data_IF_539057116229
#
_entry.id   IF_539057116229
#
_cell.length_a   1.000
_cell.length_b   1.000
_cell.length_c   1.000
_cell.angle_alpha   90.00
_cell.angle_beta   90.00
_cell.angle_gamma   90.00
#
_symmetry.space_group_name_H-M   'P 1'
#
loop_
_entity.id
_entity.type
_entity.pdbx_description
1 polymer ?
#
# COMPACT_ATOMS: atom_id res chain seq x y z
N UNK A 1 -20.42 -8.71 -0.87
CA UNK A 1 -19.06 -9.76 -0.31
C UNK A 1 -18.00 -8.62 -0.44
N UNK A 2 -17.09 -8.55 0.29
CA UNK A 2 -15.92 -8.19 -0.45
C UNK A 2 -14.98 -9.33 -0.26
N UNK A 3 -14.25 -9.31 -1.28
CA UNK A 3 -13.17 -10.32 -1.77
C UNK A 3 -11.62 -9.71 -1.42
N UNK A 4 -10.93 -11.03 -1.49
CA UNK A 4 -9.68 -10.37 -1.00
C UNK A 4 -8.67 -11.57 -2.01
N UNK A 5 -7.62 -10.90 -2.03
CA UNK A 5 -6.73 -11.92 -3.33
C UNK A 5 -5.60 -11.93 -2.36
N UNK A 6 -4.84 -13.28 -1.43
CA UNK A 6 -3.47 -13.25 -1.31
C UNK A 6 -2.88 -13.60 -2.15
N UNK A 7 -1.31 -12.78 -2.30
CA UNK A 7 -0.98 -13.48 -3.57
C UNK A 7 0.66 -13.66 -2.93
N UNK A 8 1.33 -14.57 -3.38
CA UNK A 8 2.75 -15.12 -3.62
C UNK A 8 2.95 -15.49 -4.55
N UNK A 9 4.13 -14.54 -4.70
CA UNK A 9 5.19 -14.14 -5.76
C UNK A 9 6.59 -14.97 -5.98
N UNK A 10 6.62 -16.46 -6.22
CA UNK A 10 7.65 -16.76 -6.43
C UNK A 10 8.44 -16.85 -7.68
N UNK A 11 9.31 -17.71 -7.89
CA UNK A 11 10.34 -17.83 -9.17
C UNK A 11 9.40 -18.58 -9.83
N UNK A 12 8.60 -19.37 -10.21
CA UNK A 12 8.02 -20.06 -10.85
C UNK A 12 6.48 -19.33 -11.28
N UNK A 13 6.75 -17.83 -10.79
CA UNK A 13 5.09 -16.79 -10.83
C UNK A 13 4.37 -16.74 -9.77
N UNK A 14 3.33 -15.89 -10.13
CA UNK A 14 2.40 -15.44 -9.25
C UNK A 14 1.45 -16.51 -8.96
N UNK A 15 1.16 -16.84 -7.15
CA UNK A 15 -0.41 -17.67 -7.24
C UNK A 15 -1.30 -16.34 -6.89
N UNK A 16 -2.28 -16.92 -7.10
CA UNK A 16 -3.48 -16.19 -6.29
C UNK A 16 -4.55 -16.98 -5.55
N UNK A 17 -4.99 -17.10 -4.40
CA UNK A 17 -5.76 -17.16 -3.68
C UNK A 17 -6.74 -16.33 -2.95
N UNK A 18 -7.86 -16.62 -3.05
CA UNK A 18 -9.20 -15.73 -3.30
C UNK A 18 -9.89 -16.22 -1.59
N UNK A 19 -10.54 -14.77 -1.09
CA UNK A 19 -10.44 -15.14 0.52
C UNK A 19 -11.94 -14.52 0.67
N UNK A 20 -12.98 -15.05 1.34
CA UNK A 20 -14.04 -13.84 1.86
C UNK A 20 -14.09 -12.87 3.44
N UNK A 21 -12.67 -12.68 3.91
CA UNK A 21 -11.98 -12.40 5.03
C UNK A 21 -10.84 -12.02 5.24
N UNK A 22 -10.14 -10.70 4.98
CA UNK A 22 -9.22 -10.42 5.39
C UNK A 22 -8.11 -11.35 6.24
N UNK A 23 -8.74 -12.21 7.67
CA UNK A 23 -8.20 -12.67 8.32
C UNK A 23 -7.65 -14.06 8.18
N UNK A 24 -8.82 -14.84 6.87
CA UNK A 24 -8.51 -15.55 5.94
C UNK A 24 -7.45 -15.59 5.17
N UNK A 25 -7.16 -14.59 4.35
CA UNK A 25 -5.99 -14.61 3.74
C UNK A 25 -5.05 -14.18 4.47
N UNK A 26 -4.90 -13.35 5.29
CA UNK A 26 -3.35 -13.46 7.10
C UNK A 26 -2.72 -14.97 6.99
N UNK A 27 -4.20 -16.10 7.56
CA UNK A 27 -4.21 -17.38 8.20
C UNK A 27 -3.37 -18.42 6.93
N UNK A 28 -4.05 -17.86 5.51
CA UNK A 28 -3.10 -18.33 4.27
C UNK A 28 -1.38 -18.40 4.25
N UNK A 29 -1.63 -16.55 4.06
CA UNK A 29 0.04 -16.08 4.26
C UNK A 29 1.02 -16.70 5.16
N UNK A 30 0.16 -16.85 6.25
CA UNK A 30 1.18 -16.90 7.24
C UNK A 30 1.04 -18.58 7.63
N UNK A 31 0.70 -19.60 7.14
CA UNK A 31 0.65 -20.91 7.11
C UNK A 31 1.73 -21.14 5.72
N UNK A 32 1.85 -20.45 4.64
CA UNK A 32 3.05 -20.09 3.84
C UNK A 32 4.52 -20.25 4.24
N UNK A 33 4.17 -19.21 4.97
CA UNK A 33 5.69 -18.96 5.48
C UNK A 33 5.96 -19.93 6.83
N UNK A 34 4.83 -20.52 7.99
CA UNK A 34 5.08 -21.70 8.55
C UNK A 34 5.92 -22.81 8.22
N UNK A 35 5.46 -23.17 7.26
CA UNK A 35 5.22 -24.49 6.52
C UNK A 35 6.65 -24.54 4.90
N UNK A 36 7.69 -23.25 5.27
CA UNK A 36 8.27 -22.93 4.61
C UNK A 36 8.39 -22.98 3.20
N UNK A 37 6.85 -22.65 2.53
CA UNK A 37 6.79 -22.52 1.06
C UNK A 37 6.98 -21.29 0.47
N UNK A 38 7.46 -20.17 1.46
CA UNK A 38 7.64 -18.89 1.16
C UNK A 38 9.51 -18.83 1.54
N UNK A 39 10.04 -18.55 0.06
CA UNK A 39 11.53 -18.32 0.01
C UNK A 39 12.04 -17.17 0.92
N UNK A 40 13.04 -16.14 1.36
CA UNK A 40 13.50 -15.45 1.71
C UNK A 40 13.29 -14.16 1.01
N UNK A 41 13.32 -14.53 -0.95
CA UNK A 41 12.84 -13.41 -1.95
C UNK A 41 12.04 -13.64 -2.74
N UNK A 42 10.52 -14.34 -2.21
CA UNK A 42 9.69 -14.32 -2.50
C UNK A 42 8.53 -12.85 -2.15
N UNK A 43 7.83 -12.62 -2.94
CA UNK A 43 6.70 -11.57 -2.94
C UNK A 43 5.71 -11.78 -2.69
N UNK A 44 4.94 -11.32 -1.31
CA UNK A 44 3.80 -11.21 -0.81
C UNK A 44 2.46 -10.36 -0.29
N UNK A 45 1.85 -10.13 -1.04
CA UNK A 45 0.78 -9.47 -0.85
C UNK A 45 -1.09 -10.15 -0.57
N UNK A 46 -1.43 -8.76 -0.05
CA UNK A 46 -2.88 -8.78 -0.20
C UNK A 46 -3.81 -7.82 -0.40
N UNK A 47 -4.67 -7.59 -1.24
CA UNK A 47 -5.56 -6.75 -2.19
C UNK A 47 -6.52 -7.21 -1.89
N UNK A 48 -7.65 -6.05 -1.84
CA UNK A 48 -8.72 -6.17 -1.46
C UNK A 48 -9.55 -5.50 -2.97
N UNK A 49 -10.41 -6.52 -3.30
CA UNK A 49 -10.70 -7.22 -4.97
C UNK A 49 -12.19 -6.29 -4.96
N UNK A 50 -12.69 -4.77 -4.24
CA UNK A 50 -13.65 -4.54 -4.26
C UNK A 50 -13.42 -2.80 -4.62
N UNK A 51 -12.15 -2.47 -4.63
CA UNK A 51 -11.46 -1.25 -4.55
C UNK A 51 -9.76 -1.35 -5.00
N UNK A 52 -9.20 -2.12 -5.31
CA UNK A 52 -7.88 -2.65 -5.59
C UNK A 52 -7.14 -2.54 -4.81
N UNK A 53 -7.12 -1.71 -4.10
CA UNK A 53 -6.56 -1.38 -2.76
C UNK A 53 -5.38 -2.38 -2.15
N UNK A 54 -4.19 -2.31 -1.91
CA UNK A 54 -2.79 -2.85 -1.47
C UNK A 54 -3.18 -2.79 0.02
N UNK A 55 -3.74 -3.82 0.88
CA UNK A 55 -3.39 -4.05 2.31
C UNK A 55 -2.42 -4.59 2.99
N UNK A 56 -1.87 -5.33 1.84
CA UNK A 56 -0.12 -5.74 2.69
C UNK A 56 0.28 -5.79 1.62
N UNK A 57 2.07 -5.06 1.50
CA UNK A 57 2.76 -5.95 0.19
C UNK A 57 4.35 -5.98 1.33
N UNK A 58 4.96 -7.02 0.64
CA UNK A 58 6.28 -7.39 0.96
C UNK A 58 7.09 -8.41 0.45
N UNK A 59 8.31 -7.56 -0.54
CA UNK A 59 8.99 -8.57 -1.28
C UNK A 59 10.20 -9.60 -0.85
N UNK A 60 10.77 -9.56 0.66
CA UNK A 60 11.42 -10.25 0.98
C UNK A 60 11.75 -10.18 2.81
N UNK A 61 12.22 -11.48 3.39
CA UNK A 61 12.37 -11.90 4.48
C UNK A 61 10.95 -11.71 5.32
N UNK A 62 10.12 -12.61 4.77
CA UNK A 62 8.86 -12.80 5.32
C UNK A 62 8.48 -13.24 6.31
N UNK A 63 8.37 -12.52 7.84
CA UNK A 63 8.08 -12.91 8.41
C UNK A 63 6.31 -12.99 9.00
N UNK A 64 6.04 -13.59 9.89
CA UNK A 64 4.62 -13.71 10.59
C UNK A 64 4.56 -12.58 11.61
N UNK A 65 5.46 -12.00 11.90
CA UNK A 65 5.29 -10.73 12.72
C UNK A 65 4.82 -9.24 11.71
N UNK A 66 5.81 -9.72 10.44
CA UNK A 66 6.07 -8.73 9.32
C UNK A 66 4.28 -8.35 8.64
N UNK A 67 3.22 -10.04 8.67
CA UNK A 67 2.09 -9.73 8.03
C UNK A 67 1.78 -8.69 9.21
N UNK A 68 1.44 -9.01 10.52
CA UNK A 68 0.61 -8.15 11.90
C UNK A 68 1.29 -6.84 11.45
N UNK A 69 2.21 -6.15 10.99
CA UNK A 69 2.69 -4.63 11.18
C UNK A 69 1.89 -3.79 10.15
N UNK A 70 1.81 -4.41 9.13
CA UNK A 70 1.73 -3.45 7.81
C UNK A 70 0.50 -3.02 7.64
N UNK A 71 -0.60 -3.87 8.34
CA UNK A 71 -2.02 -3.18 8.83
C UNK A 71 -2.73 -1.81 8.81
N UNK A 72 -0.59 -1.31 10.21
CA UNK A 72 -1.02 -0.25 11.28
C UNK A 72 -0.98 0.94 10.27
N UNK A 73 0.22 0.90 9.18
CA UNK A 73 0.86 1.80 8.30
C UNK A 73 -0.19 1.84 7.09
N UNK A 74 -0.84 0.83 6.70
CA UNK A 74 -0.90 1.38 4.73
C UNK A 74 -2.18 2.08 4.68
N UNK A 75 -3.08 2.81 5.57
CA UNK A 75 -3.82 3.68 5.69
C UNK A 75 -3.70 5.04 6.45
N UNK A 76 -2.27 4.80 6.55
CA UNK A 76 -1.21 6.45 7.19
C UNK A 76 -0.46 7.14 5.99
N UNK A 77 -0.02 6.08 5.00
CA UNK A 77 1.47 6.59 4.08
C UNK A 77 0.62 7.29 3.61
N UNK A 78 -0.15 6.80 2.28
CA UNK A 78 -1.14 7.39 0.87
C UNK A 78 -1.64 9.09 1.57
N UNK A 79 -2.42 8.88 2.78
CA UNK A 79 -3.38 10.05 2.94
C UNK A 79 -2.32 11.36 3.42
N UNK A 80 -1.11 10.81 4.26
CA UNK A 80 0.30 11.85 4.69
C UNK A 80 1.07 12.65 3.30
N UNK A 81 0.96 11.52 2.54
CA UNK A 81 1.78 11.95 0.38
C UNK A 81 1.03 12.63 0.01
N UNK A 82 0.03 12.63 -0.33
CA UNK A 82 -1.11 12.89 -1.17
C UNK A 82 -1.71 14.45 -0.31
N UNK A 83 -1.87 14.67 0.95
CA UNK A 83 -1.89 15.87 1.56
C UNK A 83 -0.76 16.61 1.80
N UNK A 84 0.75 15.77 1.94
CA UNK A 84 1.91 17.25 2.04
C UNK A 84 1.64 17.82 0.61
N UNK A 85 1.73 16.57 -0.52
CA UNK A 85 1.52 17.25 -2.18
C UNK A 85 0.33 18.31 -2.39
N UNK A 86 -0.82 17.97 -1.92
CA UNK A 86 -1.77 19.29 -2.07
C UNK A 86 -1.56 20.74 -1.22
N UNK A 87 -0.74 20.79 0.20
CA UNK A 87 -0.31 21.57 0.73
C UNK A 87 0.64 22.43 0.11
N UNK A 88 1.86 21.78 -0.59
CA UNK A 88 3.04 22.24 -1.30
C UNK A 88 2.83 23.20 -2.81
N UNK A 89 1.71 22.39 -3.28
CA UNK A 89 0.69 23.00 -4.62
C UNK A 89 0.11 24.22 -4.30
N UNK A 90 -0.98 24.25 -2.96
CA UNK A 90 -1.60 25.18 -2.96
C UNK A 90 -0.66 26.73 -2.19
N UNK A 91 0.37 26.52 -1.49
CA UNK A 91 1.52 27.09 -1.26
C UNK A 91 2.09 28.20 -2.60
N UNK A 92 2.39 27.02 -2.93
CA UNK A 92 3.56 27.55 -4.62
C UNK A 92 2.16 28.49 -5.65
N UNK A 93 1.16 28.32 -5.42
CA UNK A 93 -0.10 28.85 -6.30
C UNK A 93 -0.16 30.14 -5.48
N UNK A 94 -0.52 30.30 -4.05
CA UNK A 94 -0.46 31.71 -3.53
C UNK A 94 0.33 32.26 -3.63
N UNK A 95 1.55 32.23 -3.87
CA UNK A 95 3.19 32.82 -4.13
C UNK A 95 3.19 33.48 -5.46
N UNK A 96 2.55 32.74 -6.16
CA UNK A 96 2.86 32.81 -7.47
C UNK A 96 1.61 33.80 -7.87
N UNK A 97 0.26 34.03 -7.45
CA UNK A 97 -0.79 34.65 -7.61
C UNK A 97 -0.25 36.40 -6.51
N UNK A 98 0.34 35.87 -5.38
CA UNK A 98 0.35 37.25 -4.72
C UNK A 98 1.61 37.89 -5.44
N UNK A 99 2.81 37.11 -6.21
CA UNK A 99 4.31 38.41 -7.11
C UNK A 99 3.20 38.41 -8.26
N UNK A 100 1.95 37.77 -8.65
CA UNK A 100 1.59 38.54 -10.18
C UNK A 100 0.65 39.73 -10.24
N UNK A 101 -0.37 39.59 -8.55
CA UNK A 101 -1.03 40.82 -8.03
C UNK A 101 -0.45 41.99 -7.91
N UNK A 102 0.94 42.07 -7.56
CA UNK A 102 2.17 43.27 -6.88
C UNK A 102 2.82 43.48 -8.38
N UNK A 103 2.99 43.01 -9.29
CA UNK A 103 3.67 43.32 -10.37
C UNK A 103 2.23 44.14 -11.42
N UNK A 104 1.23 43.61 -11.44
CA UNK A 104 0.45 44.51 -11.81
C UNK A 104 -0.64 45.41 -11.12
N UNK A 105 -0.40 45.49 -9.93
CA UNK A 105 -0.51 46.81 -8.91
C UNK A 105 0.81 48.29 -9.00
N UNK A 106 1.85 47.58 -9.50
CA UNK A 106 2.87 48.34 -9.64
C UNK A 106 3.11 49.33 -11.37
N UNK A 107 2.13 48.93 -12.24
CA UNK A 107 2.04 49.32 -13.25
C UNK A 107 1.11 50.66 -13.08
#
# INVERSE_FOLDING_TARGET
MQSFIAIQHSEKGPTFTTFDTIQAAKNHLQSLIVSKQVDANDALAIVRASDDSIIYFKQRNNTVASLNTALRQSTTSYNQSTQSIYQTVKERLTLVYTALTNVVSRR
#
